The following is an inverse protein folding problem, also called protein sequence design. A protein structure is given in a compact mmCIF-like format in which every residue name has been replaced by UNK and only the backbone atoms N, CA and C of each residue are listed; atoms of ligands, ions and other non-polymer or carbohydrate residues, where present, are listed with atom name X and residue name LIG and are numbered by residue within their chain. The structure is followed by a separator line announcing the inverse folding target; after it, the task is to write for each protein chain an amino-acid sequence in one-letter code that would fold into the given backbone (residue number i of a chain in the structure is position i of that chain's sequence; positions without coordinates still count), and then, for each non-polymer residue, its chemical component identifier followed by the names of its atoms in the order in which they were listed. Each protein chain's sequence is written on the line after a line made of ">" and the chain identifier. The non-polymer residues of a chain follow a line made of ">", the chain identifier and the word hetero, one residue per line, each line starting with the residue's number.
data_IF_230783238313
#
_entry.id   IF_230783238313
#
_cell.length_a   1.000
_cell.length_b   1.000
_cell.length_c   1.000
_cell.angle_alpha   90.00
_cell.angle_beta   90.00
_cell.angle_gamma   90.00
#
_symmetry.space_group_name_H-M   'P 1'
#
loop_
_entity.id
_entity.type
_entity.pdbx_description
1 polymer ?
#
# COMPACT_ATOMS: atom_id res chain seq x y z
N UNK A 1 -0.33 5.12 -9.13
CA UNK A 1 0.44 6.18 -8.78
C UNK A 1 1.88 6.01 -7.94
N UNK A 2 2.40 4.96 -6.96
CA UNK A 2 3.27 4.16 -6.62
C UNK A 2 4.09 3.81 -7.89
N UNK A 3 3.68 2.97 -8.91
CA UNK A 3 4.38 2.69 -9.94
C UNK A 3 5.09 3.63 -10.62
N UNK A 4 4.45 5.02 -10.95
CA UNK A 4 4.69 6.34 -11.37
C UNK A 4 5.59 6.73 -10.26
N UNK A 5 5.81 6.83 -9.13
CA UNK A 5 6.66 7.19 -8.31
C UNK A 5 8.04 6.46 -8.66
N UNK A 6 7.91 4.99 -8.42
CA UNK A 6 9.39 4.38 -8.79
C UNK A 6 9.88 4.10 -10.16
N UNK A 7 8.87 4.89 -11.25
CA UNK A 7 9.80 5.14 -12.32
C UNK A 7 10.06 6.37 -12.49
N UNK A 8 9.70 7.07 -11.85
CA UNK A 8 10.37 8.65 -11.23
C UNK A 8 11.90 8.12 -10.39
N UNK A 9 11.82 7.52 -9.68
CA UNK A 9 12.74 7.75 -8.66
C UNK A 9 14.40 6.55 -9.63
N UNK A 10 13.58 5.81 -10.45
CA UNK A 10 14.66 4.96 -11.50
C UNK A 10 15.24 5.76 -12.60
N UNK A 11 14.28 6.50 -13.15
CA UNK A 11 15.13 7.64 -14.29
C UNK A 11 16.07 8.31 -13.93
N UNK A 12 15.85 8.82 -12.63
CA UNK A 12 16.89 9.92 -11.98
C UNK A 12 18.12 9.07 -11.52
N UNK A 13 17.76 7.93 -10.74
CA UNK A 13 18.59 7.20 -10.06
C UNK A 13 19.43 6.34 -10.76
N UNK A 14 18.97 5.42 -11.66
CA UNK A 14 19.26 4.28 -12.13
C UNK A 14 19.01 3.24 -11.43
N UNK A 15 18.55 2.84 -10.63
CA UNK A 15 19.06 2.43 -9.38
C UNK A 15 17.26 1.25 -8.60
N UNK A 16 17.29 0.32 -8.24
CA UNK A 16 16.27 -0.05 -7.06
C UNK A 16 16.45 -0.43 -5.94
N UNK A 17 17.81 -0.06 -5.87
CA UNK A 17 18.21 -0.82 -4.30
C UNK A 17 17.75 0.61 -3.25
N UNK A 18 17.53 -0.08 -2.22
CA UNK A 18 16.77 1.19 -1.19
C UNK A 18 17.77 1.96 -0.37
N UNK A 19 19.10 0.92 -0.66
CA UNK A 19 20.20 1.81 -0.02
C UNK A 19 20.94 2.76 -1.07
N UNK A 20 20.52 2.35 -2.26
CA UNK A 20 20.68 3.83 -3.71
C UNK A 20 19.91 4.55 -3.28
N UNK A 21 19.02 4.27 -3.50
CA UNK A 21 17.85 5.62 -3.64
C UNK A 21 17.46 6.59 -2.11
N UNK A 22 18.22 6.09 -0.55
CA UNK A 22 18.11 7.06 0.01
C UNK A 22 17.52 8.40 -0.04
N UNK A 23 17.38 9.09 0.44
CA UNK A 23 17.19 10.20 0.85
C UNK A 23 16.67 11.21 -0.34
N UNK A 24 16.56 10.22 -1.85
CA UNK A 24 15.74 11.02 -3.18
C UNK A 24 14.74 11.68 -2.77
N UNK A 25 13.90 11.67 -1.99
CA UNK A 25 12.49 12.88 -2.21
C UNK A 25 12.68 13.82 -1.04
N UNK A 26 13.96 14.25 -0.34
CA UNK A 26 14.38 15.31 0.15
C UNK A 26 14.35 16.00 -0.41
N UNK A 27 13.69 17.35 0.14
CA UNK A 27 13.76 18.71 -0.40
C UNK A 27 12.73 18.35 -1.79
N UNK A 28 11.39 17.64 -1.86
CA UNK A 28 10.86 17.68 -2.92
C UNK A 28 9.17 17.15 -2.45
N UNK A 29 8.98 18.57 -2.20
CA UNK A 29 7.50 18.36 -1.08
C UNK A 29 6.04 17.73 -2.02
N UNK A 30 6.61 17.89 -3.10
CA UNK A 30 5.17 17.67 -4.00
C UNK A 30 5.38 16.21 -4.17
N UNK A 31 6.38 15.57 -4.17
CA UNK A 31 6.59 14.15 -4.52
C UNK A 31 6.44 13.13 -3.24
N UNK A 32 6.83 14.02 -2.06
CA UNK A 32 6.33 13.74 -1.09
C UNK A 32 4.96 13.38 -0.61
N UNK A 33 4.04 14.41 -1.08
CA UNK A 33 2.48 14.64 -1.03
C UNK A 33 1.94 13.10 -2.42
N UNK A 34 2.84 13.14 -3.52
CA UNK A 34 1.76 12.14 -4.71
C UNK A 34 2.39 10.64 -3.95
N UNK A 35 4.16 10.48 -3.13
CA UNK A 35 3.93 9.28 -2.66
C UNK A 35 2.81 8.97 -1.32
N UNK A 36 2.62 10.07 -0.49
CA UNK A 36 1.60 9.64 0.76
C UNK A 36 0.21 9.21 0.66
N UNK A 37 -0.17 9.91 -0.88
CA UNK A 37 -1.57 9.34 -1.45
C UNK A 37 -1.35 8.38 -2.10
N UNK A 38 -0.56 7.74 -2.64
CA UNK A 38 -0.46 6.44 -3.22
C UNK A 38 -0.31 5.41 -2.11
N UNK A 39 0.38 5.72 -0.73
CA UNK A 39 1.05 4.68 0.17
C UNK A 39 -0.41 4.84 1.61
N UNK A 40 -1.28 5.99 1.65
CA UNK A 40 -2.45 6.05 2.54
C UNK A 40 -3.41 5.11 1.46
N UNK A 41 -3.73 5.00 0.26
CA UNK A 41 -4.81 4.53 -0.33
C UNK A 41 -4.32 3.10 -0.48
N UNK A 42 -3.13 2.62 -0.71
CA UNK A 42 -2.83 1.14 -0.60
C UNK A 42 -2.90 0.36 1.22
N UNK A 43 -1.94 1.05 1.69
CA UNK A 43 -2.55 0.65 3.72
C UNK A 43 -4.10 0.71 3.71
N UNK A 44 -5.06 1.52 3.00
CA UNK A 44 -6.37 1.42 3.08
C UNK A 44 -6.59 2.39 4.34
N UNK A 45 -6.45 3.70 4.16
CA UNK A 45 -6.37 4.80 5.11
C UNK A 45 -7.84 5.26 4.98
N UNK A 46 -8.70 5.21 5.42
CA UNK A 46 -9.77 6.02 5.44
C UNK A 46 -9.96 7.40 4.59
N UNK A 47 -11.05 7.89 3.37
CA UNK A 47 -11.06 8.89 2.75
C UNK A 47 -9.72 8.62 1.52
N UNK A 48 -9.57 7.77 1.27
CA UNK A 48 -8.41 7.07 0.10
C UNK A 48 -9.77 5.70 -0.81
N UNK A 49 -8.75 5.88 -2.00
CA UNK A 49 -10.02 4.37 -2.47
C UNK A 49 -9.58 3.53 -2.46
N UNK A 50 -8.60 3.02 -2.09
CA UNK A 50 -8.40 1.92 -1.61
C UNK A 50 -9.01 1.46 -0.04
N UNK A 51 -9.15 2.47 0.72
CA UNK A 51 -10.24 2.11 2.23
C UNK A 51 -11.41 1.84 1.46
N UNK A 52 -12.31 1.99 0.58
CA UNK A 52 -13.74 1.26 0.03
C UNK A 52 -13.27 0.04 -0.58
N UNK A 53 -12.30 -0.47 -0.93
CA UNK A 53 -12.08 -1.68 -1.34
C UNK A 53 -11.55 -2.76 -0.72
N UNK A 54 -10.85 -2.57 0.10
CA UNK A 54 -10.81 -2.96 1.83
C UNK A 54 -11.60 -3.63 2.39
N UNK A 55 -12.84 -2.67 2.12
CA UNK A 55 -13.71 -2.23 3.16
C UNK A 55 -14.77 -3.39 2.90
N UNK A 56 -15.13 -3.62 1.29
CA UNK A 56 -15.97 -4.25 1.08
C UNK A 56 -15.15 -5.74 0.82
N UNK A 57 -14.09 -5.92 0.87
CA UNK A 57 -13.48 -7.40 0.61
C UNK A 57 -13.85 -8.11 2.00
N UNK A 58 -13.64 -7.23 3.43
CA UNK A 58 -13.23 -7.33 4.44
C UNK A 58 -14.94 -7.68 4.97
N UNK A 59 -15.90 -6.88 4.16
CA UNK A 59 -17.31 -7.24 4.95
C UNK A 59 -18.06 -8.38 4.14
N UNK A 60 -17.15 -8.76 3.14
CA UNK A 60 -17.42 -10.01 2.31
C UNK A 60 -17.13 -11.60 3.07
N UNK A 61 -15.96 -11.23 3.42
CA UNK A 61 -15.17 -11.89 3.97
C UNK A 61 -16.01 -12.32 5.96
N UNK A 62 -16.35 -11.46 6.45
CA UNK A 62 -16.88 -11.14 7.39
C UNK A 62 -18.48 -11.87 7.38
N UNK A 63 -19.03 -11.40 6.71
CA UNK A 63 -20.59 -12.03 5.77
C UNK A 63 -20.08 -13.35 5.90
N UNK A 64 -19.34 -14.10 4.99
CA UNK A 64 -19.49 -15.55 4.93
C UNK A 64 -18.63 -16.40 6.09
N UNK A 65 -18.05 -15.66 6.84
CA UNK A 65 -17.75 -16.29 7.89
C UNK A 65 -18.76 -16.74 8.52
N UNK A 66 -19.55 -15.57 8.86
CA UNK A 66 -20.93 -15.56 9.98
C UNK A 66 -21.65 -16.53 9.24
N UNK A 67 -22.40 -16.69 7.93
CA UNK A 67 -23.26 -17.75 7.28
C UNK A 67 -22.23 -19.57 7.82
N UNK A 68 -21.40 -19.47 7.30
CA UNK A 68 -20.30 -20.74 7.08
C UNK A 68 -20.26 -21.30 8.27
N UNK A 69 -19.81 -20.42 9.30
CA UNK A 69 -19.22 -21.13 10.86
C UNK A 69 -18.06 -22.35 10.72
N UNK A 70 -17.46 -21.46 9.84
CA UNK A 70 -16.21 -22.32 9.39
C UNK A 70 -15.03 -21.98 10.21
N UNK A 71 -14.08 -22.36 10.90
CA UNK A 71 -12.84 -21.50 11.49
C UNK A 71 -11.98 -21.21 10.70
N UNK A 72 -11.68 -21.74 9.78
CA UNK A 72 -10.91 -21.47 8.13
C UNK A 72 -11.59 -19.54 7.63
N UNK A 73 -12.28 -19.25 7.81
CA UNK A 73 -13.17 -18.32 7.18
C UNK A 73 -12.44 -17.02 7.90
N UNK A 74 -12.38 -17.22 9.79
CA UNK A 74 -12.07 -16.40 10.38
C UNK A 74 -10.51 -16.50 10.66
N UNK A 75 -9.64 -17.55 10.28
CA UNK A 75 -8.00 -17.69 9.37
C UNK A 75 -7.96 -16.65 8.77
N UNK A 76 -8.87 -16.61 7.36
CA UNK A 76 -8.46 -15.62 6.39
C UNK A 76 -8.91 -14.14 6.81
N UNK A 77 -9.43 -14.14 7.64
CA UNK A 77 -9.75 -12.54 8.00
C UNK A 77 -8.86 -12.22 8.82
N UNK A 78 -8.14 -12.66 9.62
CA UNK A 78 -6.92 -12.19 10.34
C UNK A 78 -5.93 -11.89 8.92
N UNK A 79 -5.48 -12.69 8.17
CA UNK A 79 -4.59 -13.08 7.36
C UNK A 79 -4.46 -12.15 6.57
N UNK A 80 -6.20 -11.43 6.49
CA UNK A 80 -6.48 -10.30 5.19
C UNK A 80 -5.73 -8.91 6.42
N UNK A 81 -5.81 -8.79 7.44
CA UNK A 81 -6.03 -7.71 8.26
C UNK A 81 -4.36 -7.82 8.55
N UNK A 82 -3.88 -9.34 8.42
CA UNK A 82 -2.28 -8.74 8.99
C UNK A 82 -1.32 -8.32 7.81
N UNK A 83 -2.03 -8.91 6.35
CA UNK A 83 -1.37 -8.57 5.07
C UNK A 83 -1.54 -7.02 5.25
N UNK A 84 -2.87 -6.69 5.88
CA UNK A 84 -2.56 -4.92 5.63
C UNK A 84 -1.51 -4.41 6.04
N UNK A 85 -1.56 -4.94 7.52
CA UNK A 85 -0.40 -4.20 8.82
C UNK A 85 0.62 -4.48 7.62
N UNK A 86 1.21 -5.53 7.42
CA UNK A 86 2.71 -5.99 6.08
C UNK A 86 2.24 -4.92 4.96
N UNK A 87 1.55 -4.35 4.99
CA UNK A 87 1.72 -3.46 3.62
C UNK A 87 1.66 -2.12 3.92
N UNK A 88 1.23 -1.77 4.92
CA UNK A 88 1.87 -0.25 5.18
C UNK A 88 2.97 -0.20 6.44
N UNK A 89 3.06 -1.52 6.87
CA UNK A 89 5.14 -1.49 7.73
C UNK A 89 5.84 -1.53 6.36
N UNK A 90 6.02 -1.61 5.16
CA UNK A 90 6.81 -2.09 4.42
C UNK A 90 6.82 -0.47 3.35
N UNK A 91 5.61 -0.26 3.49
CA UNK A 91 5.18 1.34 2.59
C UNK A 91 6.51 2.46 3.79
N UNK A 92 5.64 2.00 5.10
CA UNK A 92 6.63 2.89 6.07
C UNK A 92 8.44 3.30 6.06
N UNK A 93 8.74 1.72 5.83
CA UNK A 93 9.57 1.64 5.18
C UNK A 93 10.16 2.45 4.03
N UNK A 94 9.99 2.25 3.35
CA UNK A 94 10.28 2.96 1.83
C UNK A 94 10.20 4.49 1.94
N UNK A 95 8.63 5.32 2.76
CA UNK A 95 8.94 6.34 2.86
C UNK A 95 10.22 6.89 3.74
N UNK A 96 10.52 6.34 5.03
CA UNK A 96 11.59 6.83 5.80
C UNK A 96 12.72 7.03 5.21
N UNK A 97 13.25 5.86 4.33
CA UNK A 97 14.48 5.48 3.84
C UNK A 97 14.26 6.88 2.24
N UNK A 98 13.54 7.05 1.59
CA UNK A 98 13.72 7.83 0.50
C UNK A 98 13.96 9.36 0.58
N UNK A 99 12.80 9.78 1.89
CA UNK A 99 12.04 11.09 2.21
C UNK A 99 12.84 11.70 3.41
N UNK A 100 13.28 10.50 4.86
CA UNK A 100 13.79 11.29 5.74
C UNK A 100 15.25 10.49 5.80
N UNK A 101 15.84 9.34 5.49
CA UNK A 101 17.07 9.37 5.61
C UNK A 101 17.78 9.82 4.81
N UNK A 102 19.49 10.00 5.29
CA UNK A 102 20.25 10.95 4.60
C UNK A 102 20.81 10.23 3.25
N UNK A 103 21.00 10.58 2.33
CA UNK A 103 21.68 9.42 1.19
C UNK A 103 22.07 10.71 0.10
N UNK A 104 22.92 10.69 -1.04
CA UNK A 104 23.39 11.04 -2.06
C UNK A 104 22.43 12.40 -2.11
N UNK A 105 23.22 12.92 -3.10
CA UNK A 105 22.34 14.51 -3.23
C UNK A 105 22.02 14.08 -4.60
N UNK A 106 20.61 14.14 -5.16
CA UNK A 106 20.31 14.29 -6.05
C UNK A 106 19.38 15.40 -7.21
N UNK A 107 19.64 16.31 -6.05
CA UNK A 107 19.40 17.56 -6.59
C UNK A 107 18.27 17.89 -6.87
N UNK A 108 17.36 18.65 -6.74
CA UNK A 108 15.83 19.52 -6.58
C UNK A 108 14.98 19.20 -7.92
N UNK A 109 15.43 18.86 -8.98
CA UNK A 109 14.70 18.81 -10.03
C UNK A 109 14.21 17.12 -10.37
N UNK A 110 13.17 16.58 -10.94
CA UNK A 110 12.89 14.72 -10.54
C UNK A 110 12.04 14.63 -11.46
N UNK A 111 12.01 15.97 -12.08
CA UNK A 111 10.86 15.42 -13.93
C UNK A 111 10.62 16.17 -14.60
N UNK A 112 10.12 16.42 -15.72
CA UNK A 112 9.36 17.55 -16.44
C UNK A 112 8.27 17.98 -16.01
N UNK A 113 7.54 19.47 -16.26
CA UNK A 113 6.56 19.69 -15.93
C UNK A 113 4.88 18.81 -16.27
N UNK A 114 5.60 17.63 -17.51
CA UNK A 114 4.28 17.09 -17.72
C UNK A 114 4.51 16.00 -16.79
N UNK A 115 5.38 15.21 -16.55
CA UNK A 115 5.54 14.24 -15.26
C UNK A 115 5.29 14.72 -14.14
N UNK A 116 5.56 15.70 -14.02
CA UNK A 116 4.66 15.93 -12.43
C UNK A 116 3.15 16.45 -12.37
N UNK A 117 2.61 16.81 -13.72
CA UNK A 117 1.07 17.29 -13.78
C UNK A 117 0.35 16.04 -13.84
N UNK A 118 0.74 14.65 -14.78
CA UNK A 118 0.46 13.68 -14.88
C UNK A 118 0.64 12.93 -13.20
N UNK A 119 1.48 13.09 -12.45
CA UNK A 119 1.76 12.33 -11.06
C UNK A 119 0.41 12.52 -9.97
N UNK A 120 0.51 14.29 -10.39
CA UNK A 120 -0.26 15.07 -9.55
C UNK A 120 -1.69 14.37 -9.10
N UNK A 121 -2.39 14.61 -11.06
CA UNK A 121 -3.72 14.13 -11.26
C UNK A 121 -3.95 13.20 -10.61
N UNK A 122 -3.11 11.80 -11.28
CA UNK A 122 -3.05 10.51 -10.38
C UNK A 122 -3.25 10.26 -8.81
N UNK A 123 -2.33 11.37 -8.02
CA UNK A 123 -2.28 11.32 -6.81
C UNK A 123 -3.61 12.07 -5.96
N UNK A 124 -4.29 13.08 -7.08
CA UNK A 124 -5.46 13.86 -6.35
C UNK A 124 -7.02 12.63 -6.87
N UNK A 125 -6.89 11.87 -7.35
CA UNK A 125 -8.00 11.22 -7.84
C UNK A 125 -8.32 10.02 -7.39
N UNK A 126 -7.03 9.74 -5.86
CA UNK A 126 -7.50 8.55 -5.02
C UNK A 126 -8.27 9.15 -3.88
N UNK A 127 -7.61 10.17 -3.55
CA UNK A 127 -8.74 10.69 -2.39
C UNK A 127 -10.37 11.35 -2.70
N UNK A 128 -10.31 11.97 -4.05
CA UNK A 128 -11.35 12.11 -4.49
C UNK A 128 -12.38 11.08 -4.73
N UNK A 129 -12.14 10.02 -5.21
CA UNK A 129 -12.85 8.15 -5.16
C UNK A 129 -13.29 7.73 -3.96
N UNK A 130 -12.34 7.97 -2.96
CA UNK A 130 -12.11 7.65 -1.37
C UNK A 130 -13.13 8.73 -1.01
N UNK A 131 -13.51 9.62 -0.59
CA UNK A 131 -14.37 11.03 -0.15
C UNK A 131 -16.06 10.53 -0.58
N UNK A 132 -15.86 9.97 -1.94
CA UNK A 132 -17.30 10.03 -2.82
C UNK A 132 -17.78 8.83 -2.96
N UNK A 133 -17.71 7.68 -1.96
CA UNK A 133 -17.44 6.46 -2.02
C UNK A 133 -19.03 5.86 -3.01
N UNK A 134 -20.50 6.47 -2.15
CA UNK A 134 -21.82 6.67 -3.08
C UNK A 134 -21.70 6.63 -4.47
N UNK A 135 -21.17 8.07 -4.36
CA UNK A 135 -21.50 8.21 -6.03
C UNK A 135 -20.80 7.80 -7.22
N UNK A 136 -19.88 6.67 -6.92
CA UNK A 136 -18.75 6.11 -8.04
C UNK A 136 -18.60 4.94 -7.51
N UNK A 137 -17.67 4.19 -6.32
CA UNK A 137 -17.75 3.32 -5.74
C UNK A 137 -19.18 2.09 -5.99
N UNK A 138 -20.45 2.70 -5.24
CA UNK A 138 -21.40 1.94 -5.32
C UNK A 138 -22.16 1.52 -6.76
N UNK A 139 -21.75 2.54 -8.03
CA UNK A 139 -22.52 2.52 -9.14
C UNK A 139 -21.53 1.61 -10.03
N UNK A 140 -20.62 1.69 -9.62
CA UNK A 140 -19.52 0.39 -10.66
C UNK A 140 -19.42 -0.23 -10.14
N UNK A 141 -19.50 -0.89 -8.54
CA UNK A 141 -19.71 -2.58 -8.30
C UNK A 141 -21.08 -2.89 -8.95
N UNK A 142 -22.38 -1.55 -8.56
CA UNK A 142 -23.76 -2.36 -9.00
C UNK A 142 -22.95 -2.77 -11.00
N UNK A 143 -22.67 -2.26 -11.48
CA UNK A 143 -22.54 -3.03 -13.05
C UNK A 143 -21.50 -3.87 -13.36
N UNK A 144 -20.43 -4.03 -12.28
CA UNK A 144 -19.62 -5.29 -11.92
C UNK A 144 -20.76 -6.53 -11.29
N UNK A 145 -21.77 -6.05 -10.76
CA UNK A 145 -22.81 -7.21 -10.11
C UNK A 145 -23.26 -7.56 -11.58
N UNK A 146 -23.98 -6.69 -11.97
CA UNK A 146 -24.95 -7.27 -13.02
C UNK A 146 -23.98 -7.60 -14.03
N UNK A 147 -22.86 -7.64 -14.64
CA UNK A 147 -21.71 -8.25 -15.35
C UNK A 147 -21.50 -9.68 -15.01
N UNK A 148 -20.97 -9.86 -13.49
CA UNK A 148 -20.55 -10.86 -13.34
C UNK A 148 -22.20 -12.12 -12.74
N UNK A 149 -23.34 -11.14 -13.32
CA UNK A 149 -24.60 -12.33 -12.17
C UNK A 149 -24.40 -12.48 -10.70
N UNK A 150 -23.70 -11.82 -10.07
CA UNK A 150 -23.64 -11.38 -8.78
C UNK A 150 -25.30 -11.06 -8.34
N UNK A 151 -25.36 -11.41 -6.83
CA UNK A 151 -26.42 -10.81 -6.36
C UNK A 151 -25.85 -9.66 -5.39
N UNK A 152 -26.46 -7.88 -5.27
CA UNK A 152 -26.37 -6.76 -4.82
C UNK A 152 -26.32 -7.37 -3.37
N UNK A 153 -25.60 -6.89 -2.67
CA UNK A 153 -25.63 -6.65 -0.97
C UNK A 153 -26.96 -6.25 -0.79
N UNK A 154 -27.51 -6.80 0.10
CA UNK A 154 -28.43 -6.52 0.93
C UNK A 154 -29.31 -5.58 1.86
N UNK A 155 -27.83 -5.03 2.08
CA UNK A 155 -27.64 -3.67 2.85
C UNK A 155 -26.49 -2.78 2.65
N UNK A 156 -26.76 -1.78 2.40
CA UNK A 156 -25.71 -0.48 2.24
C UNK A 156 -24.72 -0.48 2.90
N UNK A 157 -23.11 -0.65 2.81
CA UNK A 157 -22.20 -0.21 3.51
C UNK A 157 -21.88 0.79 3.99
N UNK A 158 -22.02 1.10 5.46
CA UNK A 158 -21.18 1.62 6.13
C UNK A 158 -19.88 2.23 5.92
N UNK A 159 -19.36 2.52 4.98
CA UNK A 159 -17.78 2.91 5.12
C UNK A 159 -17.24 2.87 6.17
N UNK A 160 -17.85 4.24 7.20
CA UNK A 160 -17.11 5.05 8.37
C UNK A 160 -17.97 4.22 9.72
N UNK A 161 -18.53 3.10 9.90
CA UNK A 161 -18.85 2.41 10.52
C UNK A 161 -17.84 1.85 11.59
N UNK A 162 -18.08 2.48 12.72
CA UNK A 162 -16.56 1.62 13.66
C UNK A 162 -16.50 0.18 13.29
N UNK A 163 -17.69 -0.99 13.56
CA UNK A 163 -16.98 -2.50 12.74
C UNK A 163 -15.69 -2.19 11.40
N UNK A 164 -16.00 -1.48 10.44
CA UNK A 164 -15.15 -1.31 9.04
C UNK A 164 -13.35 -0.40 10.11
N UNK A 165 -13.96 1.25 10.61
CA UNK A 165 -12.32 1.48 11.15
C UNK A 165 -11.71 0.38 12.04
N UNK A 166 -12.38 -0.51 13.04
CA UNK A 166 -11.70 -1.10 13.70
C UNK A 166 -10.80 -2.03 12.91
N UNK A 167 -10.73 -2.97 11.40
CA UNK A 167 -10.03 -3.40 10.44
C UNK A 167 -9.06 -2.57 10.40
N UNK A 168 -9.00 -1.31 9.89
CA UNK A 168 -8.03 -0.57 9.83
C UNK A 168 -7.04 0.00 10.93
N UNK A 169 -8.03 -0.03 11.97
CA UNK A 169 -6.70 0.39 13.16
C UNK A 169 -5.94 -0.76 13.94
N UNK A 170 -6.56 -2.14 13.61
CA UNK A 170 -5.67 -3.44 13.74
C UNK A 170 -4.64 -3.59 12.78
N UNK A 171 -5.17 -3.49 11.63
CA UNK A 171 -4.03 -3.41 10.67
C UNK A 171 -2.99 -2.82 11.09
N UNK A 172 -3.06 -1.15 11.30
CA UNK A 172 -2.27 -0.23 11.35
C UNK A 172 -1.27 -0.88 12.27
N UNK A 173 -2.02 -0.95 13.77
CA UNK A 173 -1.35 -1.47 15.07
C UNK A 173 -0.17 -2.74 14.34
N UNK A 174 -0.34 -3.25 13.69
CA UNK A 174 0.24 -4.64 13.28
C UNK A 174 1.28 -3.93 12.81
N UNK A 175 0.97 -2.90 11.76
CA UNK A 175 2.29 -2.39 10.79
C UNK A 175 3.06 -1.52 11.95
N UNK A 176 2.61 -0.85 13.04
CA UNK A 176 3.09 0.02 14.14
C UNK A 176 3.89 -1.12 14.50
N UNK A 177 3.60 -1.88 14.92
CA UNK A 177 4.53 -3.17 15.89
C UNK A 177 6.02 -3.97 14.98
N UNK A 178 5.17 -4.32 13.45
CA UNK A 178 5.95 -4.30 12.29
C UNK A 178 7.42 -3.60 12.20
N UNK A 179 6.58 -2.62 12.22
CA UNK A 179 8.00 -1.64 11.86
C UNK A 179 8.92 -1.44 12.96
N UNK A 180 8.16 -1.01 14.23
CA UNK A 180 9.05 -0.87 15.08
C UNK A 180 10.03 -1.93 15.58
N UNK A 181 9.65 -3.48 15.68
CA UNK A 181 10.34 -4.68 16.43
C UNK A 181 11.12 -5.25 15.35
N UNK A 182 10.11 -5.07 13.90
CA UNK A 182 10.94 -6.18 13.26
C UNK A 182 12.09 -5.18 11.83
N UNK A 183 11.80 -4.17 11.30
CA UNK A 183 12.10 -3.50 10.29
C UNK A 183 13.27 -2.82 10.84
N UNK A 184 12.72 -1.69 11.84
CA UNK A 184 13.53 -0.86 12.51
C UNK A 184 14.96 -1.83 13.49
N UNK A 185 14.64 -2.77 13.93
CA UNK A 185 15.23 -2.93 14.72
C UNK A 185 16.51 -4.65 14.03
N UNK A 186 15.88 -5.28 13.44
CA UNK A 186 16.48 -6.12 12.42
C UNK A 186 16.88 -5.81 11.03
N UNK A 187 16.45 -5.15 10.30
CA UNK A 187 16.48 -4.85 8.80
C UNK A 187 17.25 -3.75 8.68
N UNK A 188 17.54 -2.59 10.05
CA UNK A 188 18.13 -1.16 9.54
C UNK A 188 19.15 -1.74 10.84
N UNK A 189 20.71 -1.57 9.97
CA UNK A 189 21.94 -1.37 10.75
C UNK A 189 22.21 -0.08 11.45
N UNK A 190 23.57 0.31 12.11
CA UNK A 190 23.85 0.98 13.24
C UNK A 190 23.85 2.61 11.99
N UNK A 191 24.69 2.19 10.72
CA UNK A 191 24.89 3.46 9.86
C UNK A 191 23.54 3.53 8.67
N UNK A 192 22.43 3.02 9.11
CA UNK A 192 21.04 3.58 8.74
C UNK A 192 20.86 2.57 7.46
N UNK A 193 22.11 1.27 6.95
CA UNK A 193 21.89 0.26 5.61
C UNK A 193 20.69 -0.56 6.00
N UNK A 194 20.18 -0.63 4.73
CA UNK A 194 18.86 -2.30 4.94
C UNK A 194 19.75 -3.06 4.73
N UNK A 195 19.86 -4.19 5.50
CA UNK A 195 19.96 -5.23 5.14
C UNK A 195 19.14 -6.07 4.55
N UNK A 196 19.48 -7.26 3.70
CA UNK A 196 18.80 -8.20 3.19
C UNK A 196 19.12 -9.43 4.39
N UNK A 197 18.23 -9.84 5.47
CA UNK A 197 18.56 -10.89 6.22
C UNK A 197 17.97 -12.67 5.65
N UNK A 198 17.20 -12.14 5.05
CA UNK A 198 16.41 -13.40 3.93
C UNK A 198 17.36 -14.50 3.56
N UNK A 199 17.60 -15.53 3.96
CA UNK A 199 18.60 -16.59 3.06
C UNK A 199 18.21 -16.87 1.62
N UNK A 200 19.28 -17.25 1.12
CA UNK A 200 18.84 -17.30 -0.71
C UNK A 200 18.18 -18.07 -0.72
N UNK A 201 17.64 -19.50 -0.26
CA UNK A 201 16.94 -20.22 -1.07
C UNK A 201 15.72 -19.44 -0.46
N UNK A 202 15.09 -18.52 0.22
CA UNK A 202 13.65 -17.93 0.45
C UNK A 202 13.86 -16.79 -0.46
N UNK A 203 14.85 -16.53 -1.18
CA UNK A 203 14.35 -15.30 -2.35
C UNK A 203 13.90 -16.07 -3.77
N UNK A 204 13.10 -15.59 -4.26
CA UNK A 204 11.92 -15.97 -4.97
C UNK A 204 12.76 -15.87 -6.56
N UNK A 205 13.59 -14.90 -6.62
CA UNK A 205 14.80 -14.41 -7.44
C UNK A 205 15.37 -15.27 -7.79
N UNK A 206 16.22 -15.79 -6.53
CA UNK A 206 17.05 -17.00 -7.11
C UNK A 206 17.01 -18.37 -6.92
N UNK A 207 15.49 -18.63 -6.38
CA UNK A 207 15.20 -19.85 -6.32
C UNK A 207 13.80 -20.34 -7.51
N UNK A 208 13.20 -19.45 -8.22
CA UNK A 208 12.29 -19.37 -8.95
C UNK A 208 12.45 -18.73 -10.26
N UNK A 209 12.79 -17.15 -10.47
CA UNK A 209 13.00 -16.52 -11.36
C UNK A 209 14.57 -16.79 -12.26
N UNK A 210 15.23 -16.69 -11.43
CA UNK A 210 16.58 -17.38 -12.56
C UNK A 210 16.44 -18.61 -13.15
N UNK A 211 16.21 -19.61 -12.52
CA UNK A 211 16.19 -21.01 -13.22
C UNK A 211 15.47 -21.09 -13.91
N UNK A 212 14.04 -20.42 -13.98
CA UNK A 212 12.71 -20.59 -14.91
C UNK A 212 13.70 -19.63 -16.07
N UNK A 213 14.23 -18.42 -16.35
CA UNK A 213 14.60 -17.18 -17.05
C UNK A 213 16.00 -17.86 -17.89
N UNK A 214 17.08 -18.84 -17.39
CA UNK A 214 18.07 -19.50 -18.27
C UNK A 214 17.79 -20.37 -18.98
#
# INVERSE_FOLDING_TARGET
>A
VLFLFAGVVYYNTHALDLNDIRGFGRGKPLLHVIFLSGACSLAGIPGFCGYISKTLVHEAIVEYAHHSHLWSITAVEWLFLFSGGLTAAYLTKIYVAVFWQKGKDFGKNWGTPLSKAALCIAAVTLPIIGLTPHVLAEKLSGLTLDFTGGHPFHHGVHYLAWVNLKGVVISLCIAAVVYCLFIRMVLIAKDGTYRSVWPKWLSLEDSVYKPFFR
#
